data_IF_304859828187
#
_entry.id   IF_304859828187
#
_cell.length_a   1.000
_cell.length_b   1.000
_cell.length_c   1.000
_cell.angle_alpha   90.00
_cell.angle_beta   90.00
_cell.angle_gamma   90.00
#
_symmetry.space_group_name_H-M   'P 1'
#
loop_
_entity.id
_entity.type
_entity.pdbx_description
1 polymer ?
#
# COMPACT_ATOMS: atom_id res chain seq x y z
N UNK A 1 -15.08 -9.30 10.59
CA UNK A 1 -15.18 -8.31 11.49
C UNK A 1 -15.02 -7.36 9.81
N UNK A 2 -14.89 -5.88 10.30
CA UNK A 2 -14.84 -4.88 9.28
C UNK A 2 -13.59 -4.37 9.77
N UNK A 3 -12.39 -4.27 9.37
CA UNK A 3 -11.10 -3.59 9.21
C UNK A 3 -10.36 -2.72 8.97
N UNK A 4 -10.07 -2.01 9.24
CA UNK A 4 -9.31 -0.51 8.80
C UNK A 4 -7.69 -0.92 8.84
N UNK A 5 -6.80 -0.93 7.96
CA UNK A 5 -5.19 -0.79 8.08
C UNK A 5 -4.80 0.09 7.38
N UNK A 6 -4.21 1.23 8.46
CA UNK A 6 -3.63 2.57 7.72
C UNK A 6 -1.80 2.08 7.71
N UNK A 7 -1.50 2.09 6.79
CA UNK A 7 0.14 1.83 6.14
C UNK A 7 0.40 2.76 5.18
N UNK A 8 1.55 3.04 5.74
CA UNK A 8 2.22 4.11 4.87
C UNK A 8 2.96 3.13 3.45
N UNK A 9 3.31 2.28 3.95
CA UNK A 9 4.24 0.93 2.59
C UNK A 9 2.90 -0.28 2.64
N UNK A 10 2.98 -1.04 1.46
CA UNK A 10 2.08 -1.83 1.46
C UNK A 10 2.94 -2.48 -0.19
N UNK A 11 2.25 -3.54 -0.10
CA UNK A 11 2.11 -4.38 -1.62
C UNK A 11 2.08 -3.33 -2.69
N UNK A 12 3.29 -2.91 -4.01
CA UNK A 12 3.76 -4.17 -3.90
C UNK A 12 5.52 -3.94 -3.37
N UNK A 13 5.39 -2.96 -2.83
CA UNK A 13 6.53 -2.52 -1.94
C UNK A 13 7.64 -3.61 -1.40
N UNK A 14 8.89 -4.23 -2.05
CA UNK A 14 9.35 -5.10 -2.06
C UNK A 14 9.90 -5.62 -0.49
N UNK A 15 10.12 -4.59 0.55
CA UNK A 15 10.85 -4.76 1.79
C UNK A 15 10.15 -3.68 2.97
N UNK A 16 10.45 -3.73 4.23
CA UNK A 16 10.30 -2.85 5.17
C UNK A 16 8.71 -3.60 5.19
N UNK A 17 7.65 -2.52 5.79
CA UNK A 17 6.55 -2.91 6.42
C UNK A 17 5.44 -3.66 5.39
N UNK A 18 6.21 -3.23 4.37
CA UNK A 18 5.14 -3.69 2.77
C UNK A 18 4.68 -4.97 3.23
N UNK A 19 5.80 -6.20 3.18
CA UNK A 19 5.14 -7.26 2.74
C UNK A 19 4.42 -7.75 3.99
N UNK A 20 4.90 -7.22 5.23
CA UNK A 20 4.34 -7.44 6.61
C UNK A 20 2.76 -7.55 6.95
N UNK A 21 2.76 -6.32 6.65
CA UNK A 21 1.36 -5.65 6.45
C UNK A 21 0.26 -6.01 5.28
N UNK A 22 1.47 -6.52 4.17
CA UNK A 22 0.39 -7.62 2.76
C UNK A 22 -0.30 -8.95 3.66
N UNK A 23 0.72 -9.31 4.80
CA UNK A 23 0.42 -10.80 4.33
C UNK A 23 -0.15 -10.46 5.96
N UNK A 24 -0.47 -9.59 6.70
CA UNK A 24 -1.00 -9.58 7.91
C UNK A 24 -2.87 -8.84 7.04
N UNK A 25 -2.68 -7.93 6.07
CA UNK A 25 -3.82 -7.73 5.47
C UNK A 25 -4.52 -9.11 4.64
N UNK A 26 -3.78 -10.04 4.03
CA UNK A 26 -4.10 -11.12 2.94
C UNK A 26 -4.62 -12.19 4.30
N UNK A 27 -3.94 -12.58 5.31
CA UNK A 27 -4.03 -13.40 6.43
C UNK A 27 -5.69 -12.83 6.74
N UNK A 28 -5.98 -11.80 7.30
CA UNK A 28 -7.50 -11.66 8.17
C UNK A 28 -8.19 -11.58 7.01
N UNK A 29 -8.21 -11.35 5.80
CA UNK A 29 -8.90 -11.82 4.58
C UNK A 29 -9.18 -13.29 4.61
N UNK A 30 -8.29 -14.04 4.87
CA UNK A 30 -8.35 -15.65 4.38
C UNK A 30 -9.31 -15.95 5.61
N UNK A 31 -9.37 -15.25 7.21
CA UNK A 31 -10.35 -15.98 8.16
C UNK A 31 -11.59 -14.72 8.05
N UNK A 32 -12.19 -14.60 7.45
CA UNK A 32 -13.41 -14.43 6.60
C UNK A 32 -13.87 -12.83 7.26
N UNK A 33 -12.58 -11.75 7.29
CA UNK A 33 -12.81 -10.40 7.91
C UNK A 33 -12.70 -9.74 6.03
N UNK A 34 -13.81 -8.14 6.76
CA UNK A 34 -13.72 -7.43 5.86
C UNK A 34 -12.63 -6.71 5.68
N UNK A 35 -11.17 -6.38 5.09
CA UNK A 35 -10.15 -5.60 5.19
C UNK A 35 -9.92 -4.42 4.16
N UNK A 36 -9.95 -3.39 4.27
CA UNK A 36 -9.46 -1.97 3.76
C UNK A 36 -8.33 -1.83 4.39
N UNK A 37 -7.21 -1.80 3.14
CA UNK A 37 -5.93 -0.51 3.25
C UNK A 37 -6.05 0.43 2.64
N UNK A 38 -5.45 1.57 3.43
CA UNK A 38 -5.49 2.97 3.20
C UNK A 38 -4.17 3.12 3.31
N UNK A 39 -3.48 3.30 1.60
CA UNK A 39 -1.98 3.64 1.93
C UNK A 39 -1.45 4.54 0.89
N UNK A 40 0.20 5.37 0.61
CA UNK A 40 0.38 5.25 -0.50
C UNK A 40 0.53 5.23 -1.43
N UNK A 41 0.79 5.84 -2.73
CA UNK A 41 1.01 5.15 -4.35
C UNK A 41 2.33 4.68 -3.84
N UNK A 42 3.18 3.19 -4.20
CA UNK A 42 4.14 2.87 -4.06
C UNK A 42 5.41 3.50 -4.72
N UNK A 43 6.35 3.58 -3.97
CA UNK A 43 7.33 4.33 -4.24
C UNK A 43 8.74 3.87 -3.98
N UNK A 44 8.98 3.18 -3.25
CA UNK A 44 10.32 2.61 -2.62
C UNK A 44 10.77 1.26 -3.52
N UNK A 45 11.66 1.03 -3.45
CA UNK A 45 12.82 1.62 -3.31
C UNK A 45 13.40 2.77 -3.97
N UNK A 46 13.01 3.11 -5.36
CA UNK A 46 13.42 3.50 -6.50
C UNK A 46 13.17 5.03 -5.95
N UNK A 47 12.63 5.98 -5.10
CA UNK A 47 12.34 7.35 -4.57
C UNK A 47 11.31 7.59 -6.04
N UNK A 48 10.44 7.31 -6.08
CA UNK A 48 9.82 7.65 -7.62
C UNK A 48 8.34 6.64 -7.19
N UNK A 49 7.39 7.19 -7.72
CA UNK A 49 6.47 6.84 -7.82
C UNK A 49 5.97 5.71 -8.80
N UNK A 50 5.78 4.28 -8.60
CA UNK A 50 6.00 3.45 -10.06
C UNK A 50 5.19 3.43 -11.13
N UNK A 51 4.93 3.23 -11.84
CA UNK A 51 4.71 3.83 -13.68
C UNK A 51 3.34 3.84 -13.45
N UNK A 52 2.43 2.75 -13.32
CA UNK A 52 1.00 2.79 -13.74
C UNK A 52 0.28 3.34 -12.23
N UNK A 53 1.20 4.05 -11.32
CA UNK A 53 0.75 4.65 -10.53
C UNK A 53 0.84 6.21 -10.92
N UNK A 54 1.65 7.21 -11.58
CA UNK A 54 1.80 8.07 -11.88
C UNK A 54 0.62 8.95 -12.68
N UNK A 55 0.26 10.27 -12.19
CA UNK A 55 -0.17 10.96 -12.39
C UNK A 55 -1.44 10.98 -11.30
N UNK A 56 -1.75 9.68 -10.73
CA UNK A 56 -3.04 9.86 -10.14
C UNK A 56 -2.54 10.77 -8.78
N UNK A 57 -4.07 11.18 -8.34
CA UNK A 57 -3.95 11.41 -6.72
C UNK A 57 -4.62 10.68 -5.67
N UNK A 58 -5.51 9.57 -6.56
CA UNK A 58 -6.00 8.46 -5.67
C UNK A 58 -6.42 7.28 -6.32
N UNK A 59 -6.28 6.42 -5.88
CA UNK A 59 -7.17 5.00 -6.80
C UNK A 59 -7.47 4.31 -5.58
N UNK A 60 -8.48 3.71 -5.75
CA UNK A 60 -9.10 2.32 -5.26
C UNK A 60 -8.72 1.03 -6.19
N UNK A 61 -8.21 0.02 -5.79
CA UNK A 61 -7.87 -1.45 -6.27
C UNK A 61 -8.54 -2.55 -5.34
N UNK A 62 -8.50 -3.87 -5.85
CA UNK A 62 -8.87 -5.23 -5.26
C UNK A 62 -7.42 -6.31 -5.23
N UNK A 63 -6.46 -6.05 -4.51
CA UNK A 63 -5.69 -7.46 -4.72
C UNK A 63 -5.95 -8.09 -3.44
N UNK A 64 -5.94 -9.35 -3.60
CA UNK A 64 -6.21 -11.12 -2.77
C UNK A 64 -7.16 -10.51 -1.95
N UNK A 65 -8.89 -9.97 -2.06
CA UNK A 65 -10.01 -9.48 -1.65
C UNK A 65 -9.45 -8.35 -0.25
N UNK A 66 -8.48 -7.85 -0.56
CA UNK A 66 -8.04 -6.36 0.28
C UNK A 66 -8.41 -5.38 -0.71
N UNK A 67 -9.49 -4.45 0.22
CA UNK A 67 -9.87 -3.24 -0.73
C UNK A 67 -8.77 -2.46 -0.89
N UNK A 68 -7.78 -1.79 -1.40
CA UNK A 68 -6.86 -0.97 -1.51
C UNK A 68 -7.26 0.45 -2.00
N UNK A 69 -6.80 1.47 -0.89
CA UNK A 69 -7.15 2.74 -1.01
C UNK A 69 -5.63 3.71 -0.92
N UNK A 70 -5.07 3.89 -2.53
CA UNK A 70 -3.96 4.64 -2.47
C UNK A 70 -3.41 6.00 -2.79
N UNK A 71 -2.52 6.93 -1.69
CA UNK A 71 -3.06 8.50 -1.80
C UNK A 71 -1.45 8.66 -2.49
N UNK A 72 -1.83 9.53 -3.44
CA UNK A 72 -0.62 10.12 -3.85
C UNK A 72 0.77 10.62 -2.54
N UNK A 73 1.53 10.43 -2.80
CA UNK A 73 2.71 11.11 -1.81
C UNK A 73 3.52 11.83 -2.63
N UNK A 74 4.63 13.20 -1.85
CA UNK A 74 5.13 13.78 -2.33
C UNK A 74 6.61 12.67 -1.75
N UNK A 75 7.23 13.03 -3.11
CA UNK A 75 8.59 11.89 -2.72
C UNK A 75 10.33 12.79 -2.52
N UNK A 76 10.60 13.13 -1.85
CA UNK A 76 12.28 13.59 -2.26
C UNK A 76 12.80 12.67 -2.66
N UNK A 77 13.59 13.28 -4.22
CA UNK A 77 15.05 12.30 -4.53
C UNK A 77 16.38 12.26 -3.96
N UNK A 78 16.07 12.95 -2.67
CA UNK A 78 17.37 13.35 -2.23
C UNK A 78 17.12 12.96 -0.51
N UNK A 79 17.93 11.39 -0.72
CA UNK A 79 18.14 11.38 0.82
C UNK A 79 19.25 11.81 1.36
N UNK A 80 18.91 12.80 2.41
CA UNK A 80 19.82 13.61 3.07
C UNK A 80 19.92 12.80 4.59
N UNK A 81 20.57 12.19 4.81
CA UNK A 81 20.59 11.83 6.29
C UNK A 81 21.18 12.49 7.51
#
# INVERSE_FOLDING_TARGET
MRILIYSYNYHPEPIGIAPLMTELAEGLVKKGHNVRVVTAMPWYPNSEIAPEYQGKLYLTENCNGVKIQRSFVWISRERNF
#
